data_IF_465556553324
#
_entry.id   IF_465556553324
#
_cell.length_a   1.000
_cell.length_b   1.000
_cell.length_c   1.000
_cell.angle_alpha   90.00
_cell.angle_beta   90.00
_cell.angle_gamma   90.00
#
_symmetry.space_group_name_H-M   'P 1'
#
loop_
_entity.id
_entity.type
_entity.pdbx_description
1 polymer ?
#
# COMPACT_ATOMS: atom_id res chain seq x y z
N UNK A 1 17.06 10.02 -7.85
CA UNK A 1 16.60 8.70 -6.79
C UNK A 1 16.03 8.31 -8.18
N UNK A 2 15.71 7.12 -9.04
CA UNK A 2 14.93 6.99 -9.67
C UNK A 2 14.30 5.40 -9.24
N UNK A 3 13.78 5.13 -8.32
CA UNK A 3 13.00 4.29 -7.78
C UNK A 3 11.47 4.57 -9.12
N UNK A 4 11.14 3.39 -10.22
CA UNK A 4 9.87 3.61 -11.22
C UNK A 4 9.20 2.88 -10.37
N UNK A 5 8.62 3.40 -9.35
CA UNK A 5 7.30 3.08 -8.97
C UNK A 5 6.11 4.19 -9.36
N UNK A 6 6.29 3.87 -10.82
CA UNK A 6 4.76 4.28 -11.39
C UNK A 6 3.80 3.23 -11.01
N UNK A 7 2.96 4.17 -10.57
CA UNK A 7 1.67 3.60 -9.97
C UNK A 7 0.59 3.44 -11.26
N UNK A 8 1.15 2.11 -11.85
CA UNK A 8 0.51 2.22 -13.34
C UNK A 8 -0.03 0.33 -13.52
N UNK A 9 1.06 -0.50 -13.71
CA UNK A 9 0.30 -1.74 -14.30
C UNK A 9 1.17 -2.46 -12.88
N UNK A 10 1.92 -1.89 -12.33
CA UNK A 10 2.24 -2.98 -11.15
C UNK A 10 1.64 -3.10 -9.88
N UNK A 11 0.51 -2.34 -9.98
CA UNK A 11 -0.95 -2.45 -9.05
C UNK A 11 -2.36 -3.08 -9.85
N UNK A 12 -2.35 -3.68 -11.14
CA UNK A 12 -3.62 -4.37 -11.80
C UNK A 12 -3.38 -5.67 -11.35
N UNK A 13 -2.61 -5.78 -10.82
CA UNK A 13 -2.30 -8.04 -10.56
C UNK A 13 -3.35 -7.82 -9.11
N UNK A 14 -3.25 -7.69 -7.79
CA UNK A 14 -3.47 -7.78 -6.66
C UNK A 14 -3.56 -6.96 -6.03
N UNK A 15 -4.75 -6.72 -5.52
CA UNK A 15 -5.03 -6.12 -4.17
C UNK A 15 -6.13 -6.35 -2.63
N UNK A 16 -5.21 -7.25 -1.89
CA UNK A 16 -5.88 -7.80 -0.68
C UNK A 16 -6.74 -6.64 0.62
N UNK A 17 -7.94 -7.25 0.97
CA UNK A 17 -8.88 -6.19 2.17
C UNK A 17 -9.08 -7.51 3.09
N UNK A 18 -9.36 -6.73 4.41
CA UNK A 18 -9.69 -7.85 5.56
C UNK A 18 -8.88 -7.91 6.49
N UNK A 19 -8.89 -8.95 7.24
CA UNK A 19 -10.39 -9.89 6.94
C UNK A 19 -11.76 -9.49 7.20
N UNK A 20 -11.98 -8.18 8.03
CA UNK A 20 -12.85 -7.44 8.61
C UNK A 20 -13.18 -6.41 8.28
N UNK A 21 -13.78 -5.40 7.60
CA UNK A 21 -14.66 -3.81 7.91
C UNK A 21 -15.31 -3.68 9.12
N UNK A 22 -14.08 -2.88 10.26
CA UNK A 22 -14.49 -2.63 11.28
C UNK A 22 -15.07 -1.16 10.75
N UNK A 23 -15.95 -0.33 12.14
CA UNK A 23 -16.65 0.86 11.69
C UNK A 23 -16.23 1.73 12.52
N UNK A 24 -15.96 3.36 12.10
CA UNK A 24 -15.08 4.31 12.84
C UNK A 24 -15.23 4.45 14.29
N UNK A 25 -16.60 4.42 14.82
CA UNK A 25 -16.92 4.09 16.27
C UNK A 25 -16.12 2.91 16.89
N UNK A 26 -15.99 2.01 16.77
CA UNK A 26 -14.91 0.98 17.23
C UNK A 26 -13.87 1.51 17.17
N UNK A 27 -12.82 1.73 16.46
CA UNK A 27 -11.76 2.47 16.61
C UNK A 27 -11.82 3.82 17.31
N UNK A 28 -12.80 4.46 17.85
CA UNK A 28 -13.05 5.75 18.72
C UNK A 28 -12.02 6.02 20.09
N UNK A 29 -11.89 4.44 20.52
CA UNK A 29 -11.04 4.25 21.74
C UNK A 29 -9.76 4.40 21.81
N UNK A 30 -9.69 4.35 20.54
CA UNK A 30 -8.02 4.31 19.62
C UNK A 30 -7.14 5.55 19.20
N UNK A 31 -8.18 6.61 18.94
CA UNK A 31 -7.83 8.01 18.41
C UNK A 31 -7.54 8.85 20.09
N UNK A 32 -6.60 9.98 19.03
CA UNK A 32 -5.70 10.38 20.35
C UNK A 32 -6.51 12.17 19.96
N UNK A 33 -5.85 12.99 20.70
CA UNK A 33 -6.82 14.25 21.06
C UNK A 33 -6.42 15.35 19.20
N UNK A 34 -4.95 14.68 18.96
CA UNK A 34 -5.13 15.04 17.38
C UNK A 34 -6.06 14.12 15.76
N UNK A 35 -6.43 13.35 16.38
CA UNK A 35 -7.28 12.60 15.77
C UNK A 35 -6.72 11.51 14.95
N UNK A 36 -5.26 10.86 15.40
CA UNK A 36 -4.53 10.12 14.65
C UNK A 36 -5.06 8.80 15.81
N UNK A 37 -5.25 7.45 14.41
CA UNK A 37 -5.40 6.27 15.38
C UNK A 37 -4.10 5.48 15.86
N UNK A 38 -3.88 5.18 17.21
CA UNK A 38 -2.86 4.10 17.82
C UNK A 38 -3.49 2.98 17.75
N UNK A 39 -2.87 2.14 16.09
CA UNK A 39 -3.16 0.75 16.14
C UNK A 39 -1.62 0.17 15.71
N UNK A 40 -1.19 -0.92 16.24
CA UNK A 40 0.34 -1.38 15.72
C UNK A 40 -0.31 -2.29 14.81
N UNK A 41 0.92 -2.00 13.67
CA UNK A 41 0.86 -3.08 12.78
C UNK A 41 1.87 -3.54 12.64
N UNK A 42 1.75 -5.04 11.83
CA UNK A 42 3.27 -5.72 11.71
C UNK A 42 2.94 -6.86 10.30
N UNK A 43 4.02 -6.20 9.46
CA UNK A 43 4.02 -7.39 8.28
C UNK A 43 5.33 -7.96 8.56
N UNK A 44 4.85 -9.98 8.10
CA UNK A 44 5.52 -11.07 8.28
C UNK A 44 5.51 -11.79 6.82
N UNK A 45 6.80 -12.61 6.62
CA UNK A 45 7.82 -12.95 5.55
C UNK A 45 7.82 -14.11 5.81
N UNK A 46 6.89 -15.57 5.44
CA UNK A 46 7.40 -16.63 6.18
C UNK A 46 7.53 -17.09 7.74
N UNK A 47 6.54 -16.01 8.18
CA UNK A 47 6.51 -16.24 9.96
C UNK A 47 7.59 -15.48 10.68
N UNK A 48 8.59 -14.80 9.63
CA UNK A 48 9.41 -13.60 10.31
C UNK A 48 9.19 -12.18 10.28
N UNK A 49 9.04 -11.18 10.98
CA UNK A 49 8.69 -10.24 10.84
C UNK A 49 9.47 -9.02 10.01
N UNK A 50 8.98 -9.10 9.46
CA UNK A 50 9.86 -8.26 8.39
C UNK A 50 10.10 -6.71 8.69
N UNK A 51 8.55 -5.80 9.28
CA UNK A 51 8.86 -4.44 9.64
C UNK A 51 7.34 -4.70 10.72
N UNK A 52 7.49 -3.37 11.39
CA UNK A 52 6.39 -2.80 12.77
C UNK A 52 6.17 -1.76 12.71
N UNK A 53 5.00 -1.17 12.59
CA UNK A 53 4.66 0.25 12.33
C UNK A 53 3.26 0.68 13.17
N UNK A 54 3.09 1.82 13.75
CA UNK A 54 2.06 2.69 14.39
C UNK A 54 1.36 3.17 13.34
N UNK A 55 -0.22 2.94 13.08
CA UNK A 55 -0.78 3.82 12.61
C UNK A 55 -1.20 5.45 12.77
N UNK A 56 -0.71 5.87 13.62
CA UNK A 56 -0.59 7.08 13.98
C UNK A 56 0.67 7.59 13.46
N UNK A 57 1.61 7.30 12.55
CA UNK A 57 2.78 7.57 12.25
C UNK A 57 2.41 8.04 11.02
N UNK A 58 1.47 8.17 10.19
CA UNK A 58 1.06 8.83 9.17
C UNK A 58 1.04 10.00 8.87
N UNK A 59 1.34 10.64 8.20
CA UNK A 59 0.98 12.15 8.25
C UNK A 59 -0.37 13.02 7.88
N UNK A 60 -1.31 11.84 7.78
CA UNK A 60 -2.88 12.83 7.77
C UNK A 60 -3.23 12.01 8.44
N UNK A 61 -4.11 12.28 9.11
CA UNK A 61 -5.80 11.70 9.30
C UNK A 61 -6.96 11.34 8.04
N UNK A 62 -7.67 10.11 8.49
CA UNK A 62 -8.66 9.96 7.54
C UNK A 62 -9.36 10.87 7.18
N UNK A 63 -10.03 12.00 7.83
CA UNK A 63 -10.65 13.04 7.42
C UNK A 63 -9.94 14.06 6.56
N UNK A 64 -8.56 14.15 6.53
CA UNK A 64 -8.11 14.93 5.72
C UNK A 64 -7.65 14.65 4.23
N UNK A 65 -7.67 13.23 4.63
CA UNK A 65 -7.37 12.36 3.07
C UNK A 65 -8.95 12.09 2.46
N UNK A 66 -9.95 11.81 3.07
CA UNK A 66 -11.04 12.29 2.25
C UNK A 66 -11.41 13.44 2.15
N UNK A 67 -11.13 14.79 2.72
CA UNK A 67 -11.22 16.34 2.51
C UNK A 67 -10.27 16.67 0.98
N UNK A 68 -9.11 16.00 1.13
CA UNK A 68 -8.17 15.90 -0.12
C UNK A 68 -8.69 15.10 -1.17
N UNK A 69 -9.03 14.29 -0.80
CA UNK A 69 -9.20 13.30 -2.24
C UNK A 69 -10.89 14.04 -2.55
N UNK A 70 -11.77 14.74 -2.19
CA UNK A 70 -13.03 15.22 -2.44
C UNK A 70 -12.66 16.58 -2.88
N UNK A 71 -11.58 17.40 -3.49
CA UNK A 71 -11.28 18.50 -4.05
C UNK A 71 -11.02 18.10 -5.87
N UNK A 72 -11.40 19.54 -6.73
CA UNK A 72 -10.95 19.19 -8.05
C UNK A 72 -12.62 18.72 -8.89
N UNK A 73 -13.49 18.53 -8.26
CA UNK A 73 -14.41 17.72 -8.80
C UNK A 73 -14.92 16.33 -8.39
N UNK A 74 -13.58 15.91 -7.78
CA UNK A 74 -13.75 14.30 -7.46
C UNK A 74 -14.87 13.90 -6.54
N UNK A 75 -16.25 13.50 -6.81
CA UNK A 75 -17.11 12.58 -5.85
C UNK A 75 -16.91 11.66 -5.07
N UNK A 76 -16.53 11.57 -3.78
CA UNK A 76 -16.51 10.53 -3.28
C UNK A 76 -17.92 9.77 -3.30
N UNK A 77 -17.85 8.03 -3.58
CA UNK A 77 -19.42 7.33 -3.74
C UNK A 77 -19.10 6.80 -2.21
N UNK A 78 -20.46 6.18 -2.11
CA UNK A 78 -20.41 4.84 -1.31
C UNK A 78 -19.79 3.91 -2.01
N UNK A 79 -18.78 2.77 -1.05
CA UNK A 79 -17.69 1.79 -1.91
C UNK A 79 -16.81 2.30 -2.18
N UNK A 80 -16.18 3.14 -2.25
CA UNK A 80 -15.23 3.87 -2.65
C UNK A 80 -14.24 3.68 -1.17
N UNK A 81 -13.03 3.18 -1.55
CA UNK A 81 -11.67 2.55 -1.00
C UNK A 81 -10.20 3.48 -1.50
N UNK A 82 -10.42 4.45 0.11
CA UNK A 82 -9.05 5.06 0.16
C UNK A 82 -8.11 4.27 1.20
N UNK A 83 -6.67 4.58 0.31
CA UNK A 83 -5.77 3.83 0.56
C UNK A 83 -4.74 4.48 1.62
N UNK A 84 -4.85 4.20 3.11
CA UNK A 84 -3.34 4.73 3.92
C UNK A 84 -2.53 5.07 3.26
N UNK A 85 -1.64 4.83 2.31
CA UNK A 85 -0.28 4.28 1.91
C UNK A 85 0.32 3.14 2.60
N UNK A 86 1.72 3.34 1.98
CA UNK A 86 2.55 1.96 2.67
C UNK A 86 2.34 2.59 4.19
N UNK A 87 2.84 1.64 5.11
CA UNK A 87 3.16 1.40 6.58
C UNK A 87 4.82 1.74 6.06
N UNK A 88 5.32 2.34 7.32
CA UNK A 88 6.34 3.22 7.30
C UNK A 88 7.34 1.77 7.74
N UNK A 89 9.13 2.37 8.26
CA UNK A 89 9.46 1.22 9.09
C UNK A 89 9.86 -0.29 8.03
N UNK A 90 9.64 -0.14 6.68
CA UNK A 90 10.01 -1.47 5.90
C UNK A 90 8.80 -1.82 5.39
N UNK A 91 7.70 -1.33 5.39
CA UNK A 91 6.61 -1.77 5.40
C UNK A 91 6.10 -2.24 3.20
N UNK A 92 7.30 -1.94 2.79
CA UNK A 92 7.32 -2.13 1.38
C UNK A 92 9.53 -2.19 0.93
N UNK A 93 9.32 -3.38 0.57
CA UNK A 93 11.11 -3.79 0.43
C UNK A 93 11.60 -2.95 -0.47
N UNK A 94 11.16 -2.10 -1.75
CA UNK A 94 10.90 -1.52 -3.31
C UNK A 94 12.07 0.20 -1.99
N UNK A 95 11.39 0.62 -0.89
CA UNK A 95 11.76 2.05 -0.43
C UNK A 95 13.04 1.87 0.41
N UNK A 96 13.39 0.89 0.85
CA UNK A 96 14.36 0.37 1.39
C UNK A 96 15.28 0.02 0.22
N UNK A 97 15.05 -0.90 -0.63
CA UNK A 97 16.15 -0.96 -2.21
C UNK A 97 16.98 0.69 -2.82
N UNK A 98 15.70 0.92 -3.30
CA UNK A 98 15.84 2.71 -3.46
C UNK A 98 16.74 3.31 -2.78
N UNK A 99 16.84 3.04 -1.60
CA UNK A 99 17.66 3.90 -0.01
C UNK A 99 19.38 3.51 -0.25
N UNK A 100 19.26 2.30 -0.07
CA UNK A 100 20.46 1.13 -0.27
C UNK A 100 21.10 1.26 -1.20
N UNK A 101 20.66 1.01 -2.47
CA UNK A 101 21.17 0.86 -3.85
C UNK A 101 21.43 -1.03 -3.89
N UNK A 102 20.61 -1.72 -2.72
CA UNK A 102 20.87 -3.01 -2.84
C UNK A 102 19.46 -4.07 -2.29
N UNK A 103 19.20 -4.77 -3.18
CA UNK A 103 17.87 -5.85 -3.01
C UNK A 103 18.05 -6.48 -1.50
N UNK A 104 17.85 -5.72 -0.27
CA UNK A 104 18.37 -6.74 0.97
C UNK A 104 16.63 -5.68 1.51
N UNK A 105 15.70 -6.70 2.12
CA UNK A 105 15.45 -7.77 1.98
C UNK A 105 15.35 -8.31 0.06
N UNK A 106 15.61 -9.77 -0.10
CA UNK A 106 15.25 -9.80 -1.54
C UNK A 106 13.83 -9.92 -1.99
N UNK A 107 13.64 -9.67 -3.25
CA UNK A 107 12.52 -9.68 -3.69
C UNK A 107 11.32 -11.24 -3.00
N UNK A 108 10.09 -11.06 -3.30
CA UNK A 108 9.11 -12.30 -2.73
C UNK A 108 8.97 -13.29 -4.57
N UNK A 109 9.67 -14.67 -3.98
CA UNK A 109 9.68 -15.46 -4.70
C UNK A 109 8.15 -16.64 -4.75
N UNK A 110 7.96 -16.97 -5.31
CA UNK A 110 6.79 -18.46 -5.38
C UNK A 110 6.98 -18.81 -4.49
N UNK A 111 5.77 -19.34 -3.57
CA UNK A 111 6.02 -20.36 -2.43
C UNK A 111 5.67 -19.08 -1.10
N UNK A 112 6.53 -17.65 -1.48
CA UNK A 112 6.38 -16.98 0.36
C UNK A 112 5.04 -16.78 0.36
N UNK A 113 4.90 -16.68 2.00
CA UNK A 113 3.67 -15.84 2.63
C UNK A 113 3.68 -14.67 3.23
N UNK A 114 3.05 -13.56 2.72
CA UNK A 114 2.89 -12.74 3.40
C UNK A 114 1.79 -12.61 3.97
N UNK A 115 2.04 -12.21 5.57
CA UNK A 115 0.87 -12.03 6.27
C UNK A 115 1.39 -10.72 6.91
N UNK A 116 0.11 -9.33 7.21
CA UNK A 116 -0.07 -7.89 7.40
C UNK A 116 -1.26 -8.51 8.03
N UNK A 117 -0.91 -7.73 9.10
CA UNK A 117 -1.86 -7.24 10.67
C UNK A 117 -2.16 -6.31 11.06
N UNK A 118 -3.01 -5.91 11.07
CA UNK A 118 -3.96 -4.83 12.22
C UNK A 118 -4.26 -4.64 13.35
N UNK A 119 -3.72 -4.34 13.91
CA UNK A 119 -4.36 -4.70 15.99
C UNK A 119 -5.93 -4.34 15.33
N UNK A 120 -6.92 -5.15 16.49
CA UNK A 120 -8.24 -4.60 16.81
C UNK A 120 -9.28 -5.17 14.99
N UNK A 121 -8.54 -5.50 14.12
CA UNK A 121 -8.55 -6.09 13.08
C UNK A 121 -8.33 -7.30 12.54
N UNK A 122 -7.14 -7.36 12.87
CA UNK A 122 -7.00 -9.32 12.55
C UNK A 122 -5.76 -9.43 11.48
N UNK A 123 -5.60 -10.19 10.40
CA UNK A 123 -4.73 -10.33 9.73
C UNK A 123 -4.96 -11.14 8.28
N UNK A 124 -4.08 -10.86 7.10
CA UNK A 124 -4.26 -11.21 6.12
C UNK A 124 -3.54 -11.93 6.16
N UNK A 125 -3.57 -13.34 5.11
CA UNK A 125 -2.37 -14.18 4.59
C UNK A 125 -2.40 -14.30 3.02
N UNK A 126 -1.32 -13.76 2.72
CA UNK A 126 -1.22 -14.45 1.23
C UNK A 126 0.09 -15.28 0.64
N UNK A 127 -0.21 -16.63 0.07
CA UNK A 127 0.66 -16.92 -0.88
C UNK A 127 1.34 -16.35 -1.94
N UNK A 128 2.28 -16.18 -2.24
CA UNK A 128 2.94 -15.61 -3.24
C UNK A 128 3.20 -16.97 -4.54
N UNK A 129 2.32 -16.51 -5.63
CA UNK A 129 2.01 -17.84 -6.81
C UNK A 129 2.89 -17.21 -7.97
N UNK A 130 3.13 -18.13 -9.04
CA UNK A 130 3.68 -18.03 -10.17
C UNK A 130 2.72 -16.70 -10.57
N UNK A 131 3.81 -16.10 -11.70
CA UNK A 131 2.84 -14.62 -11.88
C UNK A 131 2.85 -15.16 -13.21
N UNK A 132 1.57 -13.97 -14.34
CA UNK A 132 1.51 -14.64 -15.42
C UNK A 132 2.48 -13.78 -16.59
N UNK A 133 2.96 -14.64 -17.51
CA UNK A 133 4.26 -14.05 -17.68
C UNK A 133 4.02 -12.72 -18.90
N UNK A 134 5.02 -11.63 -18.17
CA UNK A 134 4.95 -10.58 -19.48
C UNK A 134 4.21 -10.66 -20.78
N UNK A 135 3.14 -9.75 -21.46
CA UNK A 135 2.79 -10.15 -22.60
C UNK A 135 3.76 -8.90 -23.02
N UNK A 136 4.39 -8.94 -24.72
CA UNK A 136 5.57 -7.98 -25.13
C UNK A 136 4.17 -6.59 -25.53
N UNK A 137 4.83 -5.28 -25.02
CA UNK A 137 3.89 -4.34 -25.52
C UNK A 137 4.88 -3.43 -26.41
N UNK A 138 4.15 -3.31 -28.05
CA UNK A 138 5.46 -2.34 -28.69
C UNK A 138 5.29 -1.03 -28.27
N UNK A 139 6.92 -0.34 -28.34
CA UNK A 139 6.91 0.58 -27.93
C UNK A 139 5.92 1.84 -28.67
N UNK A 140 6.16 2.60 -27.98
CA UNK A 140 4.89 3.98 -28.33
C UNK A 140 5.65 4.53 -29.47
N UNK A 141 4.20 5.12 -30.10
CA UNK A 141 4.58 5.25 -31.71
C UNK A 141 5.02 6.55 -31.60
N UNK A 142 6.37 6.57 -32.39
CA UNK A 142 6.67 8.34 -32.79
C UNK A 142 6.02 8.83 -33.86
N UNK A 143 5.53 9.87 -33.37
CA UNK A 143 4.76 10.91 -34.00
C UNK A 143 5.38 12.53 -34.61
N UNK A 144 5.28 12.85 -35.66
CA UNK A 144 6.29 13.93 -35.90
C UNK A 144 5.40 14.96 -34.87
N UNK A 145 6.11 15.63 -34.63
CA UNK A 145 5.57 16.86 -33.98
C UNK A 145 5.58 18.42 -34.46
N UNK A 146 5.02 18.02 -35.45
CA UNK A 146 3.98 19.08 -36.69
C UNK A 146 3.03 19.46 -36.02
N UNK A 147 3.11 20.83 -35.39
CA UNK A 147 1.86 21.84 -35.03
C UNK A 147 1.60 22.68 -36.52
N UNK A 148 0.10 22.72 -36.17
CA UNK A 148 -0.19 23.97 -37.36
C UNK A 148 0.33 25.15 -37.63
#
# INVERSE_FOLDING_TARGET
MQVDLSLCKDKDAASTFGPWLVTADELEPRRDGDGFLRLALTAEVNGEVVSTDLLSNMSWTFEEMAAYASRGGTLLRKGDVLGSSTCGNGGCPAESWGRTGDQSPPPREPRDVVTLTMEGTGSVLNRIVEGTAPVPIPHGRERPRSRP
#
